data_IF_257221689679
#
_entry.id   IF_257221689679
#
_cell.length_a   1.000
_cell.length_b   1.000
_cell.length_c   1.000
_cell.angle_alpha   90.00
_cell.angle_beta   90.00
_cell.angle_gamma   90.00
#
_symmetry.space_group_name_H-M   'P 1'
#
loop_
_entity.id
_entity.type
_entity.pdbx_description
1 polymer ?
#
# COMPACT_ATOMS: atom_id res chain seq x y z
N UNK A 1 28.74 -21.49 -3.45
CA UNK A 1 27.09 -21.97 -3.11
C UNK A 1 26.93 -20.57 -1.75
N UNK A 2 26.67 -18.99 -1.48
CA UNK A 2 26.80 -18.09 -0.76
C UNK A 2 25.37 -17.81 -0.38
N UNK A 3 25.12 -18.86 0.95
CA UNK A 3 23.14 -18.72 1.72
C UNK A 3 23.32 -17.12 2.09
N UNK A 4 22.57 -16.36 0.81
CA UNK A 4 22.38 -14.71 1.26
C UNK A 4 21.19 -14.50 1.63
N UNK A 5 21.23 -15.29 3.61
CA UNK A 5 19.50 -14.86 4.09
C UNK A 5 19.60 -13.42 4.16
N UNK A 6 17.76 -13.47 3.41
CA UNK A 6 17.45 -12.09 3.00
C UNK A 6 16.93 -12.07 4.68
N UNK A 7 17.53 -10.63 5.38
CA UNK A 7 17.84 -9.98 6.27
C UNK A 7 17.02 -9.06 5.98
N UNK A 8 15.79 -9.40 5.28
CA UNK A 8 14.83 -8.38 4.65
C UNK A 8 13.96 -7.69 6.15
N UNK A 9 14.56 -7.02 6.73
CA UNK A 9 13.59 -6.06 7.39
C UNK A 9 12.23 -5.97 6.91
N UNK A 10 11.31 -6.36 7.76
CA UNK A 10 9.38 -6.22 7.48
C UNK A 10 9.59 -4.92 6.76
N UNK A 11 8.95 -5.00 5.69
CA UNK A 11 8.07 -3.36 5.04
C UNK A 11 7.05 -3.66 5.02
N UNK A 12 6.08 -2.78 5.55
CA UNK A 12 4.70 -2.71 5.64
C UNK A 12 4.60 -0.93 5.01
N UNK A 13 3.48 -0.91 3.75
CA UNK A 13 3.33 0.12 3.36
C UNK A 13 1.52 0.42 4.48
N UNK A 14 1.30 1.55 4.25
CA UNK A 14 -0.20 1.72 4.37
C UNK A 14 -0.46 3.32 3.65
N UNK A 15 -1.35 2.83 3.11
CA UNK A 15 -2.37 3.53 2.10
C UNK A 15 -3.60 3.60 2.85
N UNK A 16 -3.78 5.37 2.83
CA UNK A 16 -4.79 6.22 3.69
C UNK A 16 -5.37 7.01 2.19
N UNK A 17 -6.75 7.23 2.15
CA UNK A 17 -7.75 7.81 0.96
C UNK A 17 -7.78 8.90 1.70
N UNK A 18 -7.01 10.02 1.04
CA UNK A 18 -7.66 11.01 1.43
C UNK A 18 -8.66 12.30 1.08
N UNK A 19 -8.93 11.74 -0.37
CA UNK A 19 -10.37 12.41 -0.89
C UNK A 19 -11.25 11.26 -1.79
N UNK A 20 -12.06 11.43 -0.39
CA UNK A 20 -13.69 10.66 -1.35
C UNK A 20 -14.32 11.78 -1.84
N UNK A 21 -15.11 11.30 -3.18
CA UNK A 21 -15.16 12.47 -3.54
C UNK A 21 -16.93 12.17 -3.29
N UNK A 22 -17.57 13.45 -2.70
CA UNK A 22 -18.63 13.48 -1.78
C UNK A 22 -20.23 12.71 -2.18
N UNK A 23 -19.86 11.80 -3.48
CA UNK A 23 -20.95 11.40 -4.22
C UNK A 23 -21.42 9.92 -3.58
N UNK A 24 -22.29 10.38 -2.66
CA UNK A 24 -23.24 8.55 -1.98
C UNK A 24 -22.07 7.92 -1.27
N UNK A 25 -22.71 7.56 -0.21
CA UNK A 25 -21.87 6.69 0.60
C UNK A 25 -21.89 4.92 -0.08
N UNK A 26 -21.98 4.80 -0.42
CA UNK A 26 -21.93 3.42 -1.53
C UNK A 26 -20.59 3.66 -2.14
N UNK A 27 -19.73 4.72 -2.77
CA UNK A 27 -18.87 4.67 -3.55
C UNK A 27 -17.79 4.56 -2.47
N UNK A 28 -17.74 4.90 -1.26
CA UNK A 28 -16.99 5.55 0.54
C UNK A 28 -16.61 3.95 0.48
N UNK A 29 -17.52 2.54 0.51
CA UNK A 29 -16.86 1.64 0.64
C UNK A 29 -16.37 1.10 -0.39
N UNK A 30 -16.70 1.21 -1.31
CA UNK A 30 -16.15 0.78 -2.90
C UNK A 30 -14.60 1.06 -3.14
N UNK A 31 -13.84 2.17 -3.01
CA UNK A 31 -12.95 2.45 -2.83
C UNK A 31 -11.47 1.84 -2.30
N UNK A 32 -11.59 1.85 -1.11
CA UNK A 32 -10.83 0.40 -0.34
C UNK A 32 -10.30 -0.67 -1.39
N UNK A 33 -11.42 -1.11 -1.71
CA UNK A 33 -11.56 -2.14 -2.48
C UNK A 33 -11.04 -1.92 -4.01
N UNK A 34 -11.37 -1.06 -4.41
CA UNK A 34 -10.81 -1.30 -6.19
C UNK A 34 -9.00 -0.56 -5.70
N UNK A 35 -8.62 0.28 -4.50
CA UNK A 35 -7.43 0.20 -4.00
C UNK A 35 -6.47 -1.08 -3.81
N UNK A 36 -6.88 -1.80 -2.98
CA UNK A 36 -6.68 -3.11 -2.69
C UNK A 36 -6.31 -4.25 -3.82
N UNK A 37 -7.25 -4.16 -4.71
CA UNK A 37 -7.53 -4.59 -6.20
C UNK A 37 -6.35 -4.48 -7.11
N UNK A 38 -5.78 -3.11 -7.23
CA UNK A 38 -4.98 -2.85 -7.94
C UNK A 38 -3.40 -2.94 -7.32
N UNK A 39 -3.73 -3.02 -5.97
CA UNK A 39 -2.50 -3.14 -5.46
C UNK A 39 -1.91 -4.69 -5.35
N UNK A 40 -2.90 -5.81 -5.37
CA UNK A 40 -2.61 -6.95 -5.08
C UNK A 40 -1.42 -7.09 -6.52
N UNK A 41 -1.40 -6.40 -7.74
CA UNK A 41 -0.11 -6.67 -8.63
C UNK A 41 1.38 -6.35 -7.83
N UNK A 42 1.37 -5.54 -6.13
CA UNK A 42 2.31 -5.68 -5.92
C UNK A 42 2.65 -6.52 -5.09
N UNK A 43 1.81 -7.25 -4.41
CA UNK A 43 2.44 -8.13 -3.22
C UNK A 43 0.23 -9.01 -3.26
N UNK A 44 0.57 -10.14 -2.37
CA UNK A 44 -0.76 -10.89 -2.52
C UNK A 44 -0.74 -10.63 -0.48
N UNK A 45 -0.13 -9.88 -0.10
CA UNK A 45 -0.51 -9.82 0.88
C UNK A 45 -1.13 -8.10 1.30
N UNK A 46 -2.06 -8.39 1.23
CA UNK A 46 -3.02 -6.82 1.42
C UNK A 46 -4.22 -7.31 2.48
N UNK A 47 -3.97 -6.37 3.26
CA UNK A 47 -4.95 -6.00 4.11
C UNK A 47 -6.09 -4.59 4.21
N UNK A 48 -7.37 -4.77 4.34
CA UNK A 48 -8.08 -3.90 3.99
C UNK A 48 -8.33 -3.31 5.44
N UNK A 49 -8.79 -2.00 5.94
CA UNK A 49 -9.56 -1.44 6.63
C UNK A 49 -10.53 -0.22 6.43
N UNK A 50 -11.14 -0.02 7.42
CA UNK A 50 -12.26 1.12 6.98
C UNK A 50 -12.00 1.80 5.44
N UNK A 51 -11.02 2.39 5.73
CA UNK A 51 -10.53 3.86 5.23
C UNK A 51 -8.94 3.81 4.73
N UNK A 52 -8.45 2.69 5.28
CA UNK A 52 -6.95 2.16 4.52
C UNK A 52 -6.45 0.55 4.22
N UNK A 53 -5.84 1.05 3.56
CA UNK A 53 -5.12 -0.75 3.00
C UNK A 53 -3.59 -1.00 3.28
N UNK A 54 -3.19 -1.70 4.22
CA UNK A 54 -1.76 -2.30 4.39
C UNK A 54 -1.65 -3.48 3.68
N UNK A 55 -0.15 -3.49 3.65
CA UNK A 55 0.71 -3.86 2.30
C UNK A 55 1.82 -4.76 2.48
N UNK A 56 2.40 -5.52 3.06
CA UNK A 56 3.23 -5.88 3.02
C UNK A 56 4.51 -6.39 2.03
N UNK A 57 5.36 -5.55 1.95
CA UNK A 57 6.33 -5.39 0.30
C UNK A 57 7.64 -5.63 1.07
N UNK A 58 7.79 -6.55 1.82
CA UNK A 58 9.40 -7.04 2.59
C UNK A 58 9.60 -8.02 1.19
N UNK A 59 8.74 -8.88 0.25
CA UNK A 59 8.94 -9.53 -0.85
C UNK A 59 8.02 -9.24 -1.52
N UNK A 60 7.84 -8.10 -2.50
CA UNK A 60 6.81 -7.74 -3.74
C UNK A 60 7.63 -8.41 -4.73
N UNK A 61 6.19 -8.54 -5.56
CA UNK A 61 6.32 -8.84 -7.32
C UNK A 61 6.81 -8.65 -8.44
N UNK A 62 7.69 -7.45 -7.84
CA UNK A 62 8.76 -6.28 -8.63
C UNK A 62 10.01 -6.92 -8.32
N UNK A 63 10.08 -7.63 -7.23
CA UNK A 63 12.12 -7.68 -6.55
C UNK A 63 12.25 -6.50 -6.09
N UNK A 64 11.48 -5.31 -5.93
CA UNK A 64 12.19 -4.43 -5.70
C UNK A 64 12.68 -4.18 -4.03
N UNK A 65 13.76 -4.20 -3.91
CA UNK A 65 14.46 -4.29 -2.89
C UNK A 65 14.22 -2.89 -1.82
N UNK A 66 13.69 -1.75 -2.35
CA UNK A 66 13.53 -0.63 -1.72
C UNK A 66 12.03 -0.26 -1.40
N UNK A 67 11.86 -0.43 -0.20
CA UNK A 67 10.40 0.03 -0.20
C UNK A 67 9.72 1.33 -0.17
N UNK A 68 10.84 2.45 -0.19
CA UNK A 68 10.52 3.62 -0.43
C UNK A 68 9.96 4.08 -1.95
N UNK A 69 10.77 2.79 -2.52
CA UNK A 69 10.42 2.81 -4.08
C UNK A 69 9.10 2.38 -4.93
N UNK A 70 8.59 1.34 -4.19
CA UNK A 70 7.70 0.87 -4.23
C UNK A 70 6.61 1.48 -3.72
N UNK A 71 6.50 2.60 -2.49
CA UNK A 71 5.47 3.39 -1.88
C UNK A 71 5.33 4.66 -2.75
N UNK A 72 6.31 4.97 -3.96
CA UNK A 72 6.36 6.16 -4.99
C UNK A 72 5.34 5.44 -5.86
N UNK A 73 5.59 4.16 -6.31
CA UNK A 73 4.82 3.46 -7.74
C UNK A 73 3.34 3.44 -7.07
N UNK A 74 3.13 3.70 -6.11
CA UNK A 74 2.05 2.74 -5.76
C UNK A 74 1.01 4.25 -5.23
N UNK A 75 1.52 4.97 -4.68
CA UNK A 75 0.82 6.38 -4.59
C UNK A 75 0.70 7.14 -6.56
N UNK A 76 1.77 7.03 -7.16
CA UNK A 76 2.05 7.21 -8.90
C UNK A 76 1.04 6.67 -9.48
N UNK A 77 0.50 4.96 -9.40
CA UNK A 77 -0.45 4.07 -9.73
C UNK A 77 -1.98 4.59 -9.58
N UNK A 78 -1.90 4.37 -8.59
CA UNK A 78 -3.60 4.89 -7.70
C UNK A 78 -3.87 6.41 -8.39
N UNK A 79 -3.11 7.21 -8.34
CA UNK A 79 -3.48 8.48 -8.88
C UNK A 79 -3.59 8.65 -10.18
N UNK A 80 -2.93 7.76 -11.53
CA UNK A 80 -2.62 7.50 -12.79
C UNK A 80 -4.61 6.56 -13.13
N UNK A 81 -4.45 5.63 -12.08
CA UNK A 81 -5.70 4.33 -12.66
C UNK A 81 -7.12 5.15 -12.16
N UNK A 82 -6.89 5.81 -10.89
CA UNK A 82 -8.21 6.17 -10.21
C UNK A 82 -8.54 8.11 -10.12
N UNK A 83 -7.21 8.08 -10.33
CA UNK A 83 -7.15 9.99 -9.96
C UNK A 83 -7.43 9.98 -8.89
N UNK A 84 -7.31 9.84 -7.50
CA UNK A 84 -7.09 9.64 -6.24
C UNK A 84 -5.86 9.89 -5.94
N UNK A 85 -6.45 11.06 -4.68
CA UNK A 85 -4.65 11.41 -4.08
C UNK A 85 -4.54 10.51 -2.78
N UNK A 86 -3.92 9.97 -2.46
CA UNK A 86 -3.41 8.81 -1.10
C UNK A 86 -2.30 9.42 -0.60
N UNK A 87 -2.08 9.28 0.97
CA UNK A 87 -1.12 9.14 1.92
C UNK A 87 -0.62 7.78 2.08
N UNK A 88 0.66 8.52 2.67
CA UNK A 88 1.70 6.72 2.61
C UNK A 88 2.50 6.76 3.62
N UNK A 89 2.09 5.85 4.67
CA UNK A 89 3.51 5.51 5.69
C UNK A 89 4.00 4.17 5.13
N UNK A 90 5.15 4.56 5.83
CA UNK A 90 6.05 3.25 5.81
C UNK A 90 7.10 2.76 7.18
N UNK A 91 6.62 1.62 7.59
CA UNK A 91 7.43 0.89 8.92
C UNK A 91 7.86 -0.41 8.74
N UNK A 92 8.40 -1.18 9.73
CA UNK A 92 8.32 -2.79 10.24
C UNK A 92 7.04 -2.77 10.39
N UNK A 93 5.86 -2.36 10.65
CA UNK A 93 4.68 -3.26 11.72
C UNK A 93 3.39 -1.93 11.25
N UNK A 94 2.55 -2.58 10.79
CA UNK A 94 1.46 -1.73 10.93
C UNK A 94 1.39 -0.91 11.95
N UNK A 95 1.32 -0.64 12.98
CA UNK A 95 1.50 0.13 13.65
C UNK A 95 2.02 1.24 13.56
N UNK A 96 3.27 1.31 13.50
CA UNK A 96 4.27 2.47 13.10
C UNK A 96 3.99 2.95 11.53
N UNK A 97 3.58 2.14 10.93
CA UNK A 97 3.27 2.47 9.36
C UNK A 97 2.21 3.43 9.77
N UNK A 98 1.09 3.70 10.49
CA UNK A 98 0.06 4.06 10.79
C UNK A 98 0.66 5.96 11.68
N UNK A 99 1.25 6.17 11.97
CA UNK A 99 1.94 6.72 12.67
C UNK A 99 3.02 7.42 11.78
N UNK A 100 3.90 6.84 10.88
CA UNK A 100 4.69 7.15 9.60
C UNK A 100 3.32 8.31 9.05
N UNK A 101 2.48 8.18 8.48
CA UNK A 101 1.73 8.48 7.82
C UNK A 101 1.36 10.27 7.79
#
# INVERSE_FOLDING_TARGET
MSCSTPTGHRKVILVGIDSIPATKADAQRQIPDQVGELLREFTDLVEFTADAVYLDVTYNKFDIPFGGRVAKMIKSEIKRHMGLQVSIGMAPNKFLARLAM
#
